data_IF_108178473580
#
_entry.id   IF_108178473580
#
_cell.length_a   1.000
_cell.length_b   1.000
_cell.length_c   1.000
_cell.angle_alpha   90.00
_cell.angle_beta   90.00
_cell.angle_gamma   90.00
#
_symmetry.space_group_name_H-M   'P 1'
#
loop_
_entity.id
_entity.type
_entity.pdbx_description
1 polymer ?
#
# COMPACT_ATOMS: atom_id res chain seq x y z
N UNK A 1 -23.60 37.55 -0.87
CA UNK A 1 -23.09 37.68 -2.48
C UNK A 1 -21.75 38.44 -2.56
N UNK A 2 -20.44 37.31 -2.74
CA UNK A 2 -19.56 37.29 -2.51
C UNK A 2 -18.50 36.45 -3.68
N UNK A 3 -18.17 37.76 -5.36
CA UNK A 3 -17.34 37.33 -6.43
C UNK A 3 -15.91 36.64 -5.74
N UNK A 4 -16.56 35.10 -6.52
CA UNK A 4 -15.53 33.90 -6.22
C UNK A 4 -14.10 35.25 -7.97
N UNK A 5 -12.89 35.71 -7.60
CA UNK A 5 -12.24 36.19 -8.63
C UNK A 5 -11.46 34.80 -9.16
N UNK A 6 -11.90 34.32 -10.37
CA UNK A 6 -10.90 33.48 -11.25
C UNK A 6 -9.72 34.32 -11.71
N UNK A 7 -8.30 33.72 -11.55
CA UNK A 7 -7.03 34.02 -11.98
C UNK A 7 -7.64 34.34 -13.32
N UNK A 8 -7.39 36.18 -13.70
CA UNK A 8 -6.82 36.01 -15.19
C UNK A 8 -5.80 35.47 -16.73
N UNK A 9 -6.48 35.06 -17.08
CA UNK A 9 -5.24 34.24 -18.28
C UNK A 9 -4.41 35.43 -18.43
N UNK A 10 -3.23 35.00 -18.57
CA UNK A 10 -2.04 35.83 -19.24
C UNK A 10 -1.40 35.38 -20.80
N UNK A 11 -2.24 36.31 -21.55
CA UNK A 11 -2.00 35.49 -23.26
C UNK A 11 -0.13 35.39 -23.49
N UNK A 12 -0.35 33.98 -23.80
CA UNK A 12 1.27 34.26 -24.01
C UNK A 12 1.47 35.37 -25.69
N UNK A 13 2.33 36.03 -25.72
CA UNK A 13 2.77 36.59 -27.13
C UNK A 13 3.50 35.94 -27.52
N UNK A 14 3.57 34.89 -28.90
CA UNK A 14 4.65 34.27 -29.37
C UNK A 14 5.29 35.22 -30.26
N UNK A 15 6.07 36.14 -29.89
CA UNK A 15 7.40 37.40 -30.32
C UNK A 15 8.21 36.20 -31.11
N UNK A 16 7.49 36.29 -32.59
CA UNK A 16 9.14 35.14 -33.52
C UNK A 16 10.01 35.66 -33.69
N UNK A 17 10.81 34.85 -32.88
CA UNK A 17 12.14 35.05 -32.64
C UNK A 17 12.93 34.57 -33.75
N UNK A 18 13.11 35.52 -34.87
CA UNK A 18 13.57 35.11 -36.29
C UNK A 18 14.84 34.60 -35.76
N UNK A 19 15.09 33.19 -35.72
CA UNK A 19 16.67 32.94 -35.53
C UNK A 19 18.22 33.30 -36.67
N UNK A 20 18.26 34.29 -35.77
CA UNK A 20 19.34 34.47 -36.75
C UNK A 20 20.46 33.34 -36.32
N UNK A 21 21.49 32.86 -37.50
CA UNK A 21 22.07 32.00 -37.82
C UNK A 21 23.46 32.88 -37.28
N UNK A 22 23.86 32.99 -35.99
CA UNK A 22 25.35 33.27 -35.81
C UNK A 22 26.05 33.02 -36.30
N UNK A 23 26.90 33.88 -37.08
CA UNK A 23 27.80 33.66 -37.84
C UNK A 23 28.97 34.98 -37.31
N UNK A 24 29.95 34.44 -36.58
CA UNK A 24 31.24 35.34 -36.12
C UNK A 24 31.79 35.36 -37.77
N UNK A 25 31.56 36.70 -37.66
CA UNK A 25 32.61 37.68 -39.07
C UNK A 25 33.70 37.82 -38.67
N UNK A 26 34.70 38.41 -38.83
CA UNK A 26 36.14 39.06 -38.46
C UNK A 26 36.38 39.72 -39.47
N UNK A 27 36.98 40.84 -39.66
CA UNK A 27 37.29 41.85 -40.16
C UNK A 27 37.68 42.01 -41.53
N UNK A 28 38.01 40.64 -41.83
CA UNK A 28 38.05 40.27 -43.43
C UNK A 28 36.71 39.69 -43.79
N UNK A 29 35.73 39.67 -43.56
CA UNK A 29 34.65 39.32 -43.55
C UNK A 29 34.84 37.67 -43.84
N UNK A 30 35.01 36.74 -42.87
CA UNK A 30 35.16 35.14 -43.34
C UNK A 30 34.24 34.84 -41.83
N UNK A 31 33.20 33.92 -42.34
CA UNK A 31 32.50 33.67 -41.19
C UNK A 31 32.90 32.41 -40.62
N UNK A 32 33.28 31.96 -39.05
CA UNK A 32 33.39 30.52 -38.94
C UNK A 32 32.75 30.43 -37.75
N UNK A 33 32.30 29.51 -37.84
CA UNK A 33 31.83 28.47 -36.21
C UNK A 33 32.07 28.42 -35.11
N UNK A 34 31.62 29.14 -34.15
CA UNK A 34 32.05 29.58 -32.72
C UNK A 34 32.34 27.98 -32.51
N UNK A 35 33.24 28.31 -31.45
CA UNK A 35 33.65 26.75 -30.76
C UNK A 35 32.37 26.01 -29.73
N UNK A 36 31.74 26.90 -28.93
CA UNK A 36 30.92 26.61 -28.33
C UNK A 36 29.66 25.56 -28.79
N UNK A 37 29.59 25.31 -30.13
CA UNK A 37 28.50 24.26 -30.82
C UNK A 37 29.17 23.22 -30.21
N UNK A 38 30.34 23.13 -30.70
CA UNK A 38 30.71 21.50 -30.67
C UNK A 38 30.31 21.14 -29.13
N UNK A 39 30.76 21.70 -28.18
CA UNK A 39 30.64 21.25 -26.72
C UNK A 39 29.53 21.59 -26.58
N UNK A 40 28.35 22.36 -26.81
CA UNK A 40 27.26 21.85 -26.31
C UNK A 40 26.21 20.19 -27.01
N UNK A 41 27.14 20.11 -28.32
CA UNK A 41 26.37 19.54 -28.74
C UNK A 41 27.13 17.69 -27.94
N UNK A 42 27.67 17.92 -27.82
CA UNK A 42 28.56 17.02 -26.79
C UNK A 42 28.23 16.90 -25.40
N UNK A 43 27.59 17.91 -24.79
CA UNK A 43 26.65 17.75 -23.35
C UNK A 43 25.25 17.28 -23.56
N UNK A 44 24.50 17.50 -24.96
CA UNK A 44 23.14 16.98 -25.50
C UNK A 44 23.47 15.69 -25.06
N UNK A 45 24.26 15.01 -26.08
CA UNK A 45 24.43 13.53 -26.25
C UNK A 45 25.23 13.08 -25.06
N UNK A 46 25.88 13.31 -23.80
CA UNK A 46 26.29 13.31 -22.61
C UNK A 46 24.44 12.76 -21.73
N UNK A 47 23.77 14.19 -21.77
CA UNK A 47 22.16 13.82 -21.12
C UNK A 47 21.01 12.86 -22.09
N UNK A 48 21.14 13.00 -22.66
CA UNK A 48 20.77 12.07 -23.65
C UNK A 48 21.37 10.29 -23.02
N UNK A 49 22.33 10.14 -23.39
CA UNK A 49 22.96 9.12 -22.99
C UNK A 49 22.31 8.58 -21.50
N UNK A 50 22.40 9.63 -20.81
CA UNK A 50 22.30 9.66 -18.98
C UNK A 50 20.41 9.27 -18.96
N UNK A 51 19.73 9.76 -20.02
CA UNK A 51 18.46 9.40 -19.82
C UNK A 51 18.38 8.19 -20.60
N UNK A 52 18.94 8.03 -21.52
CA UNK A 52 18.62 6.35 -21.76
C UNK A 52 19.11 5.16 -20.90
N UNK A 53 20.23 5.72 -20.43
CA UNK A 53 20.29 4.90 -19.08
C UNK A 53 19.66 4.75 -18.19
N UNK A 54 18.95 5.74 -17.49
CA UNK A 54 17.94 5.71 -16.51
C UNK A 54 16.38 5.07 -17.27
N UNK A 55 15.96 5.35 -18.56
CA UNK A 55 14.47 4.58 -19.11
C UNK A 55 15.60 2.90 -19.25
N UNK A 56 16.15 2.85 -19.47
CA UNK A 56 16.89 1.26 -19.37
C UNK A 56 16.62 0.63 -18.41
N UNK A 57 17.57 1.39 -17.52
CA UNK A 57 17.89 0.89 -15.72
C UNK A 57 15.95 0.58 -15.53
N UNK A 58 15.41 1.41 -15.35
CA UNK A 58 13.97 1.32 -15.27
C UNK A 58 12.98 0.44 -16.06
N UNK A 59 13.00 0.03 -17.04
CA UNK A 59 12.48 -0.91 -17.90
C UNK A 59 13.32 -2.08 -17.47
N UNK A 60 14.15 -2.35 -16.96
CA UNK A 60 15.35 -3.82 -16.37
C UNK A 60 14.52 -4.29 -14.99
N UNK A 61 14.29 -3.29 -14.54
CA UNK A 61 13.63 -3.06 -13.00
C UNK A 61 12.28 -3.24 -12.67
N UNK A 62 11.70 -2.84 -14.17
CA UNK A 62 10.01 -3.64 -14.11
C UNK A 62 10.46 -4.61 -15.10
N UNK A 63 11.05 -5.23 -15.67
CA UNK A 63 11.01 -6.73 -16.00
C UNK A 63 11.79 -7.60 -15.28
N UNK A 64 12.52 -7.33 -13.93
CA UNK A 64 12.84 -8.47 -13.15
C UNK A 64 11.32 -8.11 -12.11
N UNK A 65 10.77 -7.28 -11.83
CA UNK A 65 9.91 -7.31 -10.78
C UNK A 65 8.69 -8.20 -11.51
N UNK A 66 8.39 -8.48 -12.85
CA UNK A 66 7.32 -8.70 -13.37
C UNK A 66 7.81 -9.95 -13.76
N UNK A 67 9.15 -10.82 -13.29
CA UNK A 67 9.38 -12.08 -13.30
C UNK A 67 9.79 -12.76 -11.93
N UNK A 68 9.88 -11.47 -10.68
CA UNK A 68 9.50 -12.22 -9.84
C UNK A 68 8.36 -11.62 -8.46
N UNK A 69 7.19 -11.16 -9.40
CA UNK A 69 5.97 -11.10 -8.71
C UNK A 69 5.74 -12.83 -9.13
N UNK A 70 5.35 -13.72 -7.83
CA UNK A 70 4.63 -14.26 -7.92
C UNK A 70 3.28 -13.98 -8.79
N UNK A 71 3.21 -14.72 -9.41
CA UNK A 71 1.57 -14.82 -10.17
C UNK A 71 1.23 -15.77 -8.86
N UNK A 72 0.09 -14.81 -7.73
CA UNK A 72 -0.77 -15.14 -6.97
C UNK A 72 -1.77 -15.69 -8.15
N UNK A 73 -1.68 -16.08 -8.88
CA UNK A 73 -3.15 -16.28 -10.02
C UNK A 73 -4.40 -15.39 -9.54
N UNK A 74 -4.51 -14.27 -10.50
CA UNK A 74 -5.81 -14.40 -9.73
C UNK A 74 -7.11 -15.20 -9.67
N UNK A 75 -7.04 -15.74 -8.68
CA UNK A 75 -8.25 -16.53 -8.29
C UNK A 75 -9.28 -16.22 -9.65
N UNK A 76 -9.68 -17.20 -10.26
CA UNK A 76 -10.54 -16.84 -11.06
C UNK A 76 -12.16 -16.36 -9.94
N UNK A 77 -12.82 -15.53 -10.42
CA UNK A 77 -14.13 -14.89 -9.52
C UNK A 77 -14.79 -15.81 -9.57
N UNK A 78 -14.34 -16.70 -8.09
CA UNK A 78 -15.34 -17.96 -7.83
C UNK A 78 -16.95 -17.41 -7.86
N UNK A 79 -17.78 -17.89 -8.98
CA UNK A 79 -18.86 -17.87 -9.11
C UNK A 79 -19.47 -17.88 -7.80
N UNK A 80 -20.12 -17.13 -7.28
CA UNK A 80 -21.04 -17.02 -5.37
C UNK A 80 -21.86 -18.14 -5.64
N UNK A 81 -21.28 -19.34 -5.61
CA UNK A 81 -21.70 -20.94 -4.86
C UNK A 81 -21.45 -20.07 -3.43
N UNK A 82 -22.55 -20.19 -2.75
CA UNK A 82 -23.48 -20.38 -1.39
C UNK A 82 -21.94 -20.72 -0.59
N UNK A 83 -21.31 -20.10 -0.02
CA UNK A 83 -20.17 -20.67 0.66
C UNK A 83 -21.17 -20.34 2.37
N UNK A 84 -21.51 -21.45 2.59
CA UNK A 84 -22.57 -21.99 3.89
C UNK A 84 -21.81 -21.70 4.87
N UNK A 85 -20.64 -21.23 5.19
CA UNK A 85 -19.54 -21.25 6.28
C UNK A 85 -18.92 -19.83 6.39
N UNK A 86 -19.53 -18.63 6.38
CA UNK A 86 -19.63 -17.32 6.96
C UNK A 86 -20.12 -17.29 8.67
N UNK A 87 -19.89 -18.23 9.46
CA UNK A 87 -20.84 -18.21 10.54
C UNK A 87 -19.90 -17.64 12.02
N UNK A 88 -19.73 -17.07 12.78
CA UNK A 88 -18.95 -16.31 13.62
C UNK A 88 -18.04 -17.77 14.54
N UNK A 89 -18.88 -18.79 14.53
CA UNK A 89 -17.64 -19.91 14.74
C UNK A 89 -16.79 -20.42 13.73
N UNK A 90 -17.00 -20.69 12.45
CA UNK A 90 -16.15 -20.88 11.32
C UNK A 90 -14.36 -19.64 11.88
N UNK A 91 -14.79 -18.81 11.98
CA UNK A 91 -14.00 -17.74 12.75
C UNK A 91 -12.91 -18.45 13.67
N UNK A 92 -13.54 -19.11 14.69
CA UNK A 92 -13.03 -19.62 16.19
C UNK A 92 -12.24 -20.71 15.91
N UNK A 93 -12.39 -21.58 14.32
CA UNK A 93 -11.81 -22.42 14.06
C UNK A 93 -10.22 -22.08 13.10
N UNK A 94 -10.34 -21.32 12.19
CA UNK A 94 -9.08 -21.01 11.42
C UNK A 94 -7.99 -19.88 12.51
N UNK A 95 -7.13 -20.89 12.65
CA UNK A 95 -6.00 -20.31 14.29
C UNK A 95 -5.27 -19.55 13.14
N UNK A 96 -5.28 -19.33 11.73
CA UNK A 96 -3.88 -18.80 10.73
C UNK A 96 -2.71 -19.47 11.15
N UNK A 97 -2.62 -20.55 11.42
CA UNK A 97 -1.18 -21.17 11.94
C UNK A 97 -0.72 -21.54 10.43
N UNK A 98 0.44 -21.62 10.17
CA UNK A 98 1.16 -22.14 9.31
C UNK A 98 2.45 -22.49 9.32
N UNK A 99 3.25 -23.58 8.76
CA UNK A 99 4.92 -23.89 8.66
C UNK A 99 5.18 -23.61 7.65
N UNK A 100 6.28 -22.87 7.60
CA UNK A 100 7.23 -22.80 6.53
C UNK A 100 8.69 -23.00 6.80
N UNK A 101 9.59 -23.21 6.15
CA UNK A 101 10.90 -23.91 5.89
C UNK A 101 11.46 -22.49 6.70
N UNK A 102 13.15 -22.96 7.49
CA UNK A 102 14.24 -21.75 7.84
C UNK A 102 14.64 -21.15 6.40
N UNK A 103 14.85 -21.98 5.71
CA UNK A 103 15.65 -21.13 4.41
C UNK A 103 14.59 -19.79 3.89
N UNK A 104 12.95 -20.52 3.35
CA UNK A 104 12.24 -19.52 3.24
C UNK A 104 11.88 -18.63 4.26
N UNK A 105 11.72 -18.41 5.52
CA UNK A 105 11.62 -17.19 6.83
C UNK A 105 12.80 -16.42 6.27
N UNK A 106 14.03 -16.74 6.53
CA UNK A 106 15.19 -16.31 6.12
C UNK A 106 15.56 -15.17 5.22
N UNK A 107 14.70 -15.93 3.67
CA UNK A 107 14.98 -15.29 2.27
C UNK A 107 13.69 -14.28 2.24
N UNK A 108 12.64 -14.53 3.12
CA UNK A 108 11.74 -13.39 3.44
C UNK A 108 11.73 -12.33 4.26
N UNK A 109 12.93 -11.99 5.23
CA UNK A 109 12.99 -11.53 6.67
C UNK A 109 12.13 -11.62 7.41
N UNK A 110 11.43 -12.58 7.86
CA UNK A 110 10.31 -13.29 8.72
C UNK A 110 11.03 -12.65 10.36
N UNK A 111 10.64 -12.70 11.32
CA UNK A 111 11.20 -12.67 12.12
C UNK A 111 11.39 -14.05 13.10
N UNK A 112 12.47 -13.81 13.97
CA UNK A 112 12.59 -15.93 14.89
C UNK A 112 11.65 -16.21 14.92
N UNK A 113 11.33 -17.50 14.65
CA UNK A 113 9.80 -18.13 15.42
C UNK A 113 10.19 -19.81 15.83
N UNK A 114 9.41 -20.24 16.85
CA UNK A 114 9.44 -21.62 17.41
C UNK A 114 9.53 -22.74 16.19
N UNK A 115 10.12 -23.69 15.97
CA UNK A 115 10.20 -24.76 15.33
C UNK A 115 8.83 -25.49 15.43
N UNK A 116 8.60 -26.31 14.53
CA UNK A 116 7.46 -27.23 14.33
C UNK A 116 7.51 -28.08 14.97
N UNK A 117 6.64 -28.70 15.65
CA UNK A 117 6.72 -29.70 16.39
C UNK A 117 7.26 -30.71 15.87
N UNK A 118 6.85 -31.32 14.80
CA UNK A 118 6.37 -32.25 14.07
C UNK A 118 7.55 -32.33 12.93
N UNK A 119 7.63 -31.35 12.13
CA UNK A 119 8.67 -30.80 11.07
C UNK A 119 10.17 -30.26 11.04
N UNK A 120 11.12 -31.21 11.34
CA UNK A 120 12.50 -30.34 11.39
C UNK A 120 13.03 -29.17 10.35
N UNK A 121 13.34 -28.32 10.25
CA UNK A 121 13.75 -27.53 9.46
C UNK A 121 12.85 -26.53 8.99
N UNK A 122 11.29 -26.41 9.34
CA UNK A 122 10.41 -25.58 9.67
C UNK A 122 10.25 -25.02 10.76
N UNK A 123 9.50 -23.55 11.01
CA UNK A 123 8.95 -22.89 11.96
C UNK A 123 7.45 -22.14 11.71
N UNK A 124 6.95 -22.41 12.72
CA UNK A 124 5.61 -22.21 12.59
C UNK A 124 5.29 -20.45 13.01
N UNK A 125 4.37 -19.54 12.32
CA UNK A 125 3.89 -18.58 12.04
C UNK A 125 2.37 -18.50 12.39
N UNK A 126 1.82 -17.57 12.92
CA UNK A 126 0.34 -16.99 12.74
C UNK A 126 0.63 -16.11 11.78
N UNK A 127 -0.77 -16.14 10.90
CA UNK A 127 -1.33 -15.16 10.29
C UNK A 127 -2.03 -14.20 10.81
N UNK A 128 -1.54 -12.47 10.87
CA UNK A 128 -1.64 -11.90 12.11
C UNK A 128 -3.66 -11.77 11.78
N UNK A 129 -4.42 -11.65 10.34
CA UNK A 129 -5.60 -11.99 10.37
C UNK A 129 -6.73 -12.48 10.94
N UNK A 130 -5.87 -13.71 10.96
CA UNK A 130 -6.79 -14.90 11.38
C UNK A 130 -6.76 -14.60 13.19
N UNK A 131 -5.72 -14.54 14.12
CA UNK A 131 -5.64 -13.57 15.13
C UNK A 131 -6.00 -12.75 15.68
N UNK A 132 -6.47 -11.59 14.51
CA UNK A 132 -7.44 -10.42 14.74
C UNK A 132 -8.80 -10.89 14.98
N UNK A 133 -9.24 -11.41 13.89
CA UNK A 133 -10.72 -12.39 13.90
C UNK A 133 -11.02 -13.39 15.38
N UNK A 134 -10.08 -14.43 15.93
CA UNK A 134 -10.06 -14.88 16.77
C UNK A 134 -10.58 -13.80 18.20
N UNK A 135 -9.90 -12.95 18.21
CA UNK A 135 -9.87 -11.69 19.11
C UNK A 135 -10.98 -11.29 18.94
N UNK A 136 -11.46 -10.93 17.73
CA UNK A 136 -13.13 -10.58 17.73
C UNK A 136 -13.97 -11.22 18.44
N UNK A 137 -13.83 -12.58 18.04
CA UNK A 137 -14.78 -13.53 18.14
C UNK A 137 -14.78 -14.13 19.89
N UNK A 138 -13.34 -13.98 20.24
CA UNK A 138 -13.32 -13.86 21.95
C UNK A 138 -14.04 -12.62 22.64
N UNK A 139 -14.08 -11.75 22.28
CA UNK A 139 -14.79 -10.34 22.57
C UNK A 139 -16.32 -11.05 22.80
N UNK A 140 -16.50 -10.66 21.37
CA UNK A 140 -18.08 -11.27 21.04
C UNK A 140 -18.59 -12.20 22.67
N UNK A 141 -18.00 -13.63 22.35
CA UNK A 141 -18.84 -14.60 23.23
C UNK A 141 -18.36 -13.65 24.75
N UNK A 142 -17.21 -12.93 25.23
CA UNK A 142 -17.46 -12.36 26.25
C UNK A 142 -19.32 -11.53 26.55
N UNK A 143 -19.04 -10.22 25.31
CA UNK A 143 -20.30 -9.59 25.42
C UNK A 143 -21.93 -10.50 25.78
N UNK A 144 -21.88 -11.60 24.78
CA UNK A 144 -22.78 -12.63 24.54
C UNK A 144 -23.33 -12.91 26.34
N UNK A 145 -21.89 -13.41 27.24
CA UNK A 145 -22.01 -13.86 28.10
C UNK A 145 -22.47 -13.00 29.26
N UNK A 146 -21.81 -11.77 29.41
CA UNK A 146 -22.00 -10.90 30.55
C UNK A 146 -23.05 -9.72 30.08
N UNK A 147 -23.40 -9.49 28.88
CA UNK A 147 -24.26 -8.40 28.61
C UNK A 147 -25.30 -8.53 28.22
N UNK A 148 -26.56 -7.32 28.20
CA UNK A 148 -27.48 -7.29 27.02
C UNK A 148 -26.95 -6.95 25.61
N UNK A 149 -27.06 -8.01 25.06
CA UNK A 149 -26.32 -8.37 23.21
C UNK A 149 -27.63 -6.89 22.56
N UNK A 150 -26.93 -6.12 22.56
CA UNK A 150 -28.44 -5.23 22.08
C UNK A 150 -28.24 -5.56 20.49
N UNK A 151 -29.00 -4.99 19.61
CA UNK A 151 -28.94 -4.98 18.39
C UNK A 151 -27.66 -4.06 17.95
N UNK A 152 -27.37 -3.28 18.29
CA UNK A 152 -26.49 -2.40 18.02
C UNK A 152 -25.08 -2.56 18.77
N UNK A 153 -24.99 -3.52 19.30
CA UNK A 153 -23.83 -3.98 19.53
C UNK A 153 -23.36 -5.21 18.46
N UNK A 154 -24.67 -6.08 18.43
CA UNK A 154 -24.46 -6.97 17.09
C UNK A 154 -24.07 -6.81 15.63
N UNK A 155 -24.81 -5.66 15.05
CA UNK A 155 -24.56 -5.14 13.78
C UNK A 155 -22.73 -4.52 13.83
N UNK A 156 -22.60 -3.90 14.91
CA UNK A 156 -21.06 -3.48 15.03
C UNK A 156 -19.89 -4.45 14.89
N UNK A 157 -20.63 -5.60 15.61
CA UNK A 157 -19.16 -6.57 15.69
C UNK A 157 -19.33 -7.52 14.06
N UNK A 158 -20.81 -7.28 13.98
CA UNK A 158 -20.55 -7.82 12.23
C UNK A 158 -19.72 -6.85 11.36
N UNK A 159 -20.32 -5.42 11.40
CA UNK A 159 -19.26 -4.47 10.31
C UNK A 159 -17.97 -4.45 11.10
N UNK A 160 -17.29 -5.18 12.01
CA UNK A 160 -15.80 -5.06 12.45
C UNK A 160 -15.47 -6.34 11.33
N UNK A 161 -16.44 -7.54 11.63
CA UNK A 161 -16.03 -8.52 11.40
C UNK A 161 -15.76 -8.61 9.39
N UNK A 162 -16.85 -8.14 9.06
CA UNK A 162 -16.66 -7.86 7.70
C UNK A 162 -15.33 -6.97 7.33
N UNK A 163 -15.33 -5.89 8.04
CA UNK A 163 -13.81 -5.17 7.74
C UNK A 163 -12.44 -5.58 8.17
N UNK A 164 -12.55 -6.84 8.90
CA UNK A 164 -11.51 -7.28 8.83
C UNK A 164 -11.00 -8.69 8.11
N UNK A 165 -12.25 -8.99 7.62
CA UNK A 165 -12.34 -9.97 6.26
C UNK A 165 -11.91 -9.68 4.80
N UNK A 166 -12.36 -7.91 4.86
CA UNK A 166 -11.73 -7.32 3.71
C UNK A 166 -10.52 -6.95 3.38
N UNK A 167 -10.09 -6.38 4.50
CA UNK A 167 -8.51 -6.18 4.96
C UNK A 167 -7.73 -6.99 5.84
N UNK A 168 -7.57 -8.24 4.88
CA UNK A 168 -7.18 -9.84 6.29
C UNK A 168 -5.13 -9.23 6.05
N UNK A 169 -4.94 -9.11 7.59
CA UNK A 169 -3.73 -9.38 7.65
C UNK A 169 -2.96 -10.15 7.15
N UNK A 170 -2.09 -10.53 6.24
CA UNK A 170 -1.59 -11.50 6.22
C UNK A 170 0.03 -11.76 6.40
N UNK A 171 0.52 -10.94 7.50
CA UNK A 171 1.49 -10.64 7.89
C UNK A 171 2.02 -11.76 8.77
N UNK A 172 2.95 -12.71 9.01
CA UNK A 172 3.31 -13.81 9.71
C UNK A 172 4.34 -13.03 10.82
N UNK A 173 3.19 -13.27 11.96
CA UNK A 173 4.08 -13.26 13.42
C UNK A 173 4.43 -14.55 13.93
N UNK A 174 5.98 -14.21 14.80
CA UNK A 174 6.60 -15.31 15.02
C UNK A 174 6.18 -16.09 15.98
N UNK A 175 5.76 -17.18 16.62
CA UNK A 175 5.31 -17.31 17.64
C UNK A 175 6.59 -17.93 18.40
N UNK A 176 6.31 -17.62 20.21
CA UNK A 176 7.00 -17.97 21.22
C UNK A 176 7.47 -19.51 21.38
N UNK A 177 8.74 -20.42 21.28
CA UNK A 177 9.34 -21.19 21.77
C UNK A 177 8.38 -21.83 23.54
N UNK A 178 8.04 -21.20 24.17
CA UNK A 178 7.40 -21.70 25.35
C UNK A 178 5.92 -21.28 25.17
N UNK A 179 5.75 -20.07 25.01
CA UNK A 179 4.47 -20.50 24.59
C UNK A 179 3.57 -20.19 22.93
N UNK A 180 3.29 -21.16 22.23
CA UNK A 180 2.96 -21.04 21.24
C UNK A 180 1.63 -20.65 21.08
N UNK A 181 0.68 -20.39 22.12
CA UNK A 181 -0.88 -19.69 21.51
C UNK A 181 -0.47 -18.37 22.74
N UNK A 182 0.33 -17.94 23.08
CA UNK A 182 0.63 -16.48 23.62
C UNK A 182 1.45 -15.93 22.20
N UNK A 183 1.12 -15.38 21.09
CA UNK A 183 2.37 -14.74 19.73
C UNK A 183 1.89 -13.28 20.65
N UNK A 184 3.19 -13.40 21.36
CA UNK A 184 4.10 -11.81 20.98
C UNK A 184 3.99 -11.33 19.24
N UNK A 185 2.95 -10.64 19.07
CA UNK A 185 3.08 -10.39 17.44
C UNK A 185 3.62 -9.33 17.54
N UNK A 186 4.51 -8.68 18.80
CA UNK A 186 5.14 -7.69 19.10
C UNK A 186 6.64 -7.78 17.77
N UNK A 187 6.47 -8.58 17.03
CA UNK A 187 7.98 -8.97 16.34
C UNK A 187 7.78 -8.52 14.94
N UNK A 188 6.45 -9.01 14.33
CA UNK A 188 6.02 -8.87 12.82
C UNK A 188 6.32 -7.05 12.63
N UNK A 189 6.38 -7.00 11.41
CA UNK A 189 6.22 -5.82 11.20
C UNK A 189 5.12 -5.89 9.98
N UNK A 190 4.29 -4.92 10.39
CA UNK A 190 2.86 -4.41 9.50
C UNK A 190 3.16 -3.44 8.62
N UNK A 191 2.38 -3.53 7.36
CA UNK A 191 2.50 -2.80 6.27
C UNK A 191 1.17 -1.83 6.84
N UNK A 192 1.17 -0.77 6.73
CA UNK A 192 -0.27 0.37 7.63
C UNK A 192 -0.30 0.99 6.06
N UNK A 193 -2.10 1.32 6.12
CA UNK A 193 -2.28 2.69 5.38
C UNK A 193 -1.97 3.89 6.18
N UNK A 194 -1.77 5.28 5.98
CA UNK A 194 -0.85 6.60 6.82
C UNK A 194 -2.23 6.85 7.08
N UNK A 195 -2.52 6.52 8.35
CA UNK A 195 -3.49 6.75 9.41
C UNK A 195 -3.88 8.53 9.32
N UNK A 196 -2.60 9.18 9.48
CA UNK A 196 -2.58 10.51 9.92
C UNK A 196 -3.11 11.74 8.91
N UNK A 197 -2.47 10.75 7.03
CA UNK A 197 -2.74 10.88 5.41
C UNK A 197 -4.92 11.18 6.20
N UNK A 198 -5.28 9.98 6.30
CA UNK A 198 -6.79 9.36 5.89
C UNK A 198 -7.52 10.60 7.25
N UNK A 199 -6.86 11.06 8.01
CA UNK A 199 -7.35 11.86 9.33
C UNK A 199 -7.13 13.20 8.98
N UNK A 200 -6.22 13.63 8.14
CA UNK A 200 -6.13 15.16 7.71
C UNK A 200 -7.47 15.25 6.66
N UNK A 201 -7.35 13.91 5.71
CA UNK A 201 -8.11 14.00 4.99
C UNK A 201 -9.73 14.25 4.84
N UNK A 202 -10.10 13.40 6.32
CA UNK A 202 -11.06 13.55 6.93
C UNK A 202 -11.67 14.70 7.34
N UNK A 203 -10.74 15.48 7.92
CA UNK A 203 -10.95 16.66 8.64
C UNK A 203 -11.49 17.74 7.73
N UNK A 204 -10.49 17.81 6.59
CA UNK A 204 -10.90 19.06 5.47
C UNK A 204 -11.84 18.55 5.03
N UNK A 205 -12.56 17.39 4.85
CA UNK A 205 -13.76 17.45 4.14
C UNK A 205 -14.92 16.93 4.60
N UNK A 206 -14.45 17.51 6.10
CA UNK A 206 -15.73 16.61 7.11
C UNK A 206 -17.35 17.76 7.11
N UNK A 207 -18.65 16.92 6.77
CA UNK A 207 -19.24 17.46 6.79
C UNK A 207 -19.65 18.51 8.00
N UNK A 208 -19.50 20.02 7.86
CA UNK A 208 -19.77 21.17 8.89
C UNK A 208 -21.36 21.36 9.95
N UNK A 209 -21.80 21.00 8.59
CA UNK A 209 -23.61 21.13 8.82
C UNK A 209 -23.85 19.48 10.00
N UNK A 210 -23.45 19.14 10.30
CA UNK A 210 -23.62 17.81 10.62
C UNK A 210 -24.37 17.64 12.04
N UNK A 211 -23.94 18.45 12.88
CA UNK A 211 -24.11 18.31 13.96
C UNK A 211 -25.87 19.15 14.20
N UNK A 212 -25.62 20.26 13.51
CA UNK A 212 -26.84 21.30 13.93
C UNK A 212 -28.32 20.84 12.67
N UNK A 213 -27.49 19.71 11.09
CA UNK A 213 -28.75 19.13 11.19
C UNK A 213 -29.09 17.69 11.75
N UNK A 214 -28.04 16.84 12.38
CA UNK A 214 -28.44 16.20 14.00
C UNK A 214 -29.42 16.48 14.52
N UNK A 215 -29.53 17.85 15.55
CA UNK A 215 -30.37 17.96 16.40
C UNK A 215 -31.59 18.86 15.46
N UNK A 216 -31.48 19.05 14.76
CA UNK A 216 -32.71 19.85 14.38
C UNK A 216 -33.80 18.83 13.36
N UNK A 217 -33.43 17.61 13.24
CA UNK A 217 -34.12 16.48 12.87
C UNK A 217 -34.28 15.03 12.90
N UNK A 218 -33.96 15.02 14.32
CA UNK A 218 -34.18 13.71 15.15
C UNK A 218 -35.10 13.80 15.89
#
# INVERSE_FOLDING_TARGET
MDEKHEPECVPLVTSELEYSRYWVVDDEGKKSKTPYSSICLWLLLLELANVAFFIGGYFILIKAREQHQPQLDDCEPRESGSFYYETWDDMAWHHGIVSVTEEWAAQHGLPPSAPTPDTPGELVYQVDGFHAMHCLHMIRENLLENYHFDHHTGHCLEYLRHTLMCNLDITLAGMDKDNLFGAESSYAVHTCRDYDAVVRWSVANEWKNLLEWVVNNQ
#
